data_IF_685017582093
#
_entry.id   IF_685017582093
#
_cell.length_a   1.000
_cell.length_b   1.000
_cell.length_c   1.000
_cell.angle_alpha   90.00
_cell.angle_beta   90.00
_cell.angle_gamma   90.00
#
_symmetry.space_group_name_H-M   'P 1'
#
loop_
_entity.id
_entity.type
_entity.pdbx_description
1 polymer ?
#
# COMPACT_ATOMS: atom_id res chain seq x y z
N UNK A 1 -14.76 -2.41 -32.08
CA UNK A 1 -14.52 -3.76 -31.22
C UNK A 1 -13.25 -3.80 -30.15
N UNK A 2 -13.01 -3.25 -28.90
CA UNK A 2 -13.87 -3.70 -27.82
C UNK A 2 -14.08 -2.82 -27.12
N UNK A 3 -14.85 -2.09 -26.03
CA UNK A 3 -15.45 -1.25 -25.22
C UNK A 3 -14.10 -1.23 -24.21
N UNK A 4 -13.59 -0.17 -23.46
CA UNK A 4 -13.17 0.21 -22.67
C UNK A 4 -13.74 0.71 -21.21
N UNK A 5 -14.67 -0.90 -21.04
CA UNK A 5 -15.29 -0.56 -19.72
C UNK A 5 -14.88 -0.80 -18.18
N UNK A 6 -14.32 0.43 -18.39
CA UNK A 6 -13.96 1.23 -16.80
C UNK A 6 -14.60 1.74 -16.06
N UNK A 7 -15.57 0.73 -15.69
CA UNK A 7 -16.47 1.69 -14.38
C UNK A 7 -17.22 0.35 -14.09
N UNK A 8 -16.85 0.29 -13.10
CA UNK A 8 -17.85 -0.68 -12.07
C UNK A 8 -17.01 -1.13 -10.82
N UNK A 9 -16.75 -0.41 -9.27
CA UNK A 9 -16.28 -0.55 -8.45
C UNK A 9 -15.94 -2.52 -8.47
N UNK A 10 -14.80 -2.82 -8.76
CA UNK A 10 -14.43 -4.61 -8.42
C UNK A 10 -14.66 -5.08 -7.08
N UNK A 11 -15.18 -6.11 -6.88
CA UNK A 11 -15.70 -6.65 -5.35
C UNK A 11 -14.25 -6.74 -4.51
N UNK A 12 -13.14 -6.54 -5.10
CA UNK A 12 -11.84 -6.42 -4.69
C UNK A 12 -11.14 -4.80 -4.11
N UNK A 13 -12.31 -4.35 -4.68
CA UNK A 13 -11.37 -2.60 -4.92
C UNK A 13 -11.08 -2.10 -3.11
N UNK A 14 -10.11 -1.75 -2.71
CA UNK A 14 -9.57 -1.68 -0.94
C UNK A 14 -10.14 0.16 -1.10
N UNK A 15 -10.43 0.62 -1.63
CA UNK A 15 -11.22 1.58 -1.31
C UNK A 15 -12.20 1.22 -1.15
N UNK A 16 -13.37 1.01 -1.46
CA UNK A 16 -14.74 0.46 -1.32
C UNK A 16 -14.73 -0.46 0.30
N UNK A 17 -13.52 -1.37 0.29
CA UNK A 17 -13.59 -1.87 1.36
C UNK A 17 -13.50 -1.08 3.07
N UNK A 18 -12.56 0.00 2.52
CA UNK A 18 -12.12 1.20 3.67
C UNK A 18 -13.41 1.71 3.80
N UNK A 19 -14.24 2.25 2.93
CA UNK A 19 -15.56 2.82 2.94
C UNK A 19 -16.85 1.85 4.08
N UNK A 20 -16.80 0.21 3.46
CA UNK A 20 -17.28 -0.42 4.25
C UNK A 20 -16.33 -0.48 5.52
N UNK A 21 -15.77 -0.60 6.17
CA UNK A 21 -15.24 -0.60 7.76
C UNK A 21 -15.07 0.34 8.32
N UNK A 22 -15.31 1.82 7.41
CA UNK A 22 -15.53 3.19 8.41
C UNK A 22 -17.04 2.80 8.63
N UNK A 23 -17.84 2.55 7.76
CA UNK A 23 -19.56 2.52 7.99
C UNK A 23 -19.71 1.33 9.08
N UNK A 24 -19.41 0.65 9.31
CA UNK A 24 -18.89 -0.37 10.34
C UNK A 24 -18.85 0.30 11.87
N UNK A 25 -17.83 1.52 11.80
CA UNK A 25 -17.33 1.93 12.68
C UNK A 25 -16.46 1.61 13.18
N UNK A 26 -15.32 0.78 12.37
CA UNK A 26 -13.80 0.59 12.47
C UNK A 26 -12.86 1.30 12.24
N UNK A 27 -12.22 1.51 13.01
CA UNK A 27 -10.53 2.22 13.25
C UNK A 27 -10.36 1.93 11.58
N UNK A 28 -9.47 2.59 10.35
CA UNK A 28 -8.93 2.22 9.43
C UNK A 28 -7.45 3.18 8.74
N UNK A 29 -6.85 2.08 8.61
CA UNK A 29 -6.08 2.99 7.71
C UNK A 29 -5.94 2.62 6.37
N UNK A 30 -4.73 3.60 5.78
CA UNK A 30 -4.56 3.78 4.15
C UNK A 30 -3.49 4.08 4.02
N UNK A 31 -2.85 2.64 3.39
CA UNK A 31 -1.53 2.53 2.59
C UNK A 31 -1.53 3.56 1.23
N UNK A 32 -0.82 4.09 0.59
CA UNK A 32 -0.66 5.29 -0.76
C UNK A 32 0.45 4.43 -1.29
N UNK A 33 1.06 3.33 -2.45
CA UNK A 33 2.28 4.01 -3.25
C UNK A 33 2.61 5.25 -3.65
N UNK A 34 3.14 6.35 -3.00
CA UNK A 34 3.30 7.60 -3.64
C UNK A 34 4.75 7.46 -4.77
N UNK A 35 5.36 6.99 -4.39
CA UNK A 35 6.39 7.42 -5.31
C UNK A 35 7.11 5.57 -5.78
N UNK A 36 7.59 5.59 -7.07
CA UNK A 36 8.13 3.94 -7.11
C UNK A 36 9.54 4.38 -8.24
N UNK A 37 10.62 3.67 -8.18
CA UNK A 37 11.80 3.82 -8.98
C UNK A 37 11.99 2.72 -9.27
N UNK A 38 12.55 2.46 -10.61
CA UNK A 38 12.87 1.25 -11.16
C UNK A 38 11.88 0.33 -11.56
N UNK A 39 12.04 -0.99 -11.37
CA UNK A 39 11.12 -1.96 -11.80
C UNK A 39 10.11 -2.40 -10.51
N UNK A 40 9.82 -1.51 -10.38
CA UNK A 40 8.71 -1.37 -8.52
C UNK A 40 8.01 -2.37 -8.89
N UNK A 41 7.48 -3.04 -7.90
CA UNK A 41 6.50 -4.26 -8.22
C UNK A 41 4.88 -3.91 -8.00
N UNK A 42 4.44 -2.58 -7.75
CA UNK A 42 3.40 -1.53 -7.77
C UNK A 42 3.64 -0.63 -8.40
N UNK A 43 2.25 0.04 -9.27
CA UNK A 43 2.42 1.65 -9.46
C UNK A 43 2.13 2.47 -8.47
N UNK A 44 2.79 3.55 -8.90
CA UNK A 44 1.94 5.16 -7.70
C UNK A 44 0.75 4.72 -7.75
N UNK A 45 -0.54 4.84 -6.84
CA UNK A 45 -1.58 5.16 -6.46
C UNK A 45 -2.30 3.48 -5.94
N UNK A 46 -1.31 2.38 -5.79
CA UNK A 46 -1.72 0.95 -5.15
C UNK A 46 -1.99 1.31 -3.79
N UNK A 47 -3.40 0.72 -3.04
CA UNK A 47 -3.64 1.01 -1.91
C UNK A 47 -3.46 -0.34 -0.84
N UNK A 48 -3.33 -0.44 -0.24
CA UNK A 48 -3.53 -1.15 1.31
C UNK A 48 -4.31 -0.43 2.63
N UNK A 49 -5.45 -1.14 2.51
CA UNK A 49 -5.97 -0.69 3.77
C UNK A 49 -6.12 -1.38 4.67
N UNK A 50 -6.09 -1.21 6.20
CA UNK A 50 -6.03 -2.09 7.36
C UNK A 50 -6.78 -1.80 8.07
N UNK A 51 -7.53 -2.26 9.02
CA UNK A 51 -8.41 -2.00 10.08
C UNK A 51 -7.52 -2.51 11.35
N UNK A 52 -7.82 -1.63 12.49
CA UNK A 52 -7.49 -2.16 13.86
C UNK A 52 -7.51 -3.62 14.40
N UNK A 53 -8.11 -4.43 13.76
CA UNK A 53 -7.85 -5.93 13.91
C UNK A 53 -7.21 -6.62 13.25
N UNK A 54 -6.88 -5.96 12.57
CA UNK A 54 -5.52 -5.90 11.24
C UNK A 54 -6.11 -6.98 9.93
N UNK A 55 -7.09 -6.87 9.83
CA UNK A 55 -7.90 -7.53 7.83
C UNK A 55 -7.10 -6.44 7.28
N UNK A 56 -6.94 -6.67 6.47
CA UNK A 56 -6.43 -5.91 5.14
C UNK A 56 -7.48 -5.86 3.76
N UNK A 57 -7.32 -5.25 2.84
CA UNK A 57 -7.72 -5.67 1.07
C UNK A 57 -6.86 -4.65 0.70
N UNK A 58 -6.13 -5.05 -0.48
CA UNK A 58 -5.23 -4.24 -1.25
C UNK A 58 -4.14 -4.57 -1.64
N UNK A 59 -2.93 -4.26 -1.95
CA UNK A 59 -1.52 -4.54 -1.86
C UNK A 59 -0.85 -3.18 -2.63
N UNK A 60 0.62 -3.26 -1.99
CA UNK A 60 1.17 -2.39 -2.21
C UNK A 60 2.55 -2.80 -2.58
N UNK A 61 2.96 -4.02 -2.80
CA UNK A 61 3.90 -4.77 -3.51
C UNK A 61 3.69 -5.97 -3.92
N UNK A 62 2.75 -6.75 -3.72
CA UNK A 62 2.71 -8.26 -3.72
C UNK A 62 2.94 -9.15 -2.89
N UNK A 63 3.58 -8.87 -1.69
CA UNK A 63 3.77 -9.60 -0.93
C UNK A 63 4.78 -9.13 0.48
N UNK A 64 6.21 -8.87 -0.01
CA UNK A 64 7.28 -9.49 0.48
C UNK A 64 7.22 -7.84 2.10
N UNK A 65 6.68 -6.89 1.77
CA UNK A 65 6.49 -5.67 2.55
C UNK A 65 5.45 -5.71 3.32
N UNK A 66 4.10 -6.27 2.64
CA UNK A 66 3.05 -5.98 3.58
C UNK A 66 2.71 -6.06 5.10
N UNK A 67 3.39 -6.87 5.38
CA UNK A 67 3.68 -7.06 7.01
C UNK A 67 4.23 -5.36 7.31
N UNK A 68 5.38 -5.27 7.60
CA UNK A 68 5.98 -4.09 7.59
C UNK A 68 4.81 -3.11 7.46
N UNK A 69 4.10 -2.54 6.28
CA UNK A 69 3.06 -1.54 6.09
C UNK A 69 1.82 -1.81 6.82
N UNK A 70 1.55 -2.88 7.14
CA UNK A 70 0.23 -3.38 8.21
C UNK A 70 0.61 -3.18 9.62
N UNK A 71 2.06 -3.38 9.82
CA UNK A 71 2.43 -3.13 11.36
C UNK A 71 2.60 -1.70 11.64
N UNK A 72 3.23 -1.00 10.51
CA UNK A 72 2.95 0.54 10.83
C UNK A 72 1.76 1.24 10.49
N UNK A 73 0.73 0.37 9.63
CA UNK A 73 -0.78 0.78 9.82
C UNK A 73 -1.61 1.08 11.42
N UNK A 74 -1.33 -0.28 11.99
CA UNK A 74 -1.71 -0.44 13.39
C UNK A 74 -1.12 0.90 14.14
N UNK A 75 -0.02 1.17 13.96
CA UNK A 75 0.69 2.13 14.75
C UNK A 75 0.03 3.41 14.89
N UNK A 76 -0.08 3.59 13.34
CA UNK A 76 -1.15 5.11 12.78
C UNK A 76 -2.45 4.93 13.15
N UNK A 77 -3.14 4.05 13.42
CA UNK A 77 -4.61 3.86 13.95
C UNK A 77 -4.56 3.92 15.33
N UNK A 78 -3.70 3.91 16.09
CA UNK A 78 -3.32 4.22 17.47
C UNK A 78 -2.75 5.25 17.71
N UNK A 79 -2.09 6.01 17.06
CA UNK A 79 -0.93 7.49 17.52
C UNK A 79 -2.27 8.30 16.61
N UNK A 80 -2.63 8.24 15.60
CA UNK A 80 -3.16 9.18 14.69
C UNK A 80 -2.38 10.02 13.90
N UNK A 81 -1.07 9.47 13.79
CA UNK A 81 0.08 10.04 13.14
C UNK A 81 0.38 9.42 11.69
N UNK A 82 0.12 9.92 10.56
CA UNK A 82 0.73 9.08 9.73
C UNK A 82 2.00 9.48 9.38
N UNK A 83 2.83 7.92 8.52
CA UNK A 83 3.84 7.59 8.73
C UNK A 83 4.43 7.64 6.75
N UNK A 84 5.66 7.94 6.83
CA UNK A 84 6.02 7.52 5.60
C UNK A 84 7.19 6.27 5.24
N UNK A 85 7.05 5.27 4.68
CA UNK A 85 7.89 4.09 4.58
C UNK A 85 8.67 4.26 3.34
N UNK A 86 10.00 3.87 3.40
CA UNK A 86 10.97 3.77 2.38
C UNK A 86 10.99 2.43 1.51
N UNK A 87 10.90 1.68 0.70
CA UNK A 87 10.92 0.05 0.65
C UNK A 87 11.73 0.07 -0.25
N UNK A 88 13.51 -0.49 -0.54
CA UNK A 88 13.76 -1.16 -1.99
C UNK A 88 15.19 -1.32 -1.13
N UNK A 89 16.10 -1.92 -2.36
CA UNK A 89 17.25 -2.84 -1.50
C UNK A 89 18.15 -1.45 -1.62
N UNK A 90 18.72 -1.10 -0.09
CA UNK A 90 19.46 -0.26 -0.03
C UNK A 90 21.27 0.04 -0.74
N UNK A 91 21.24 -0.55 -1.23
CA UNK A 91 22.94 -0.70 -1.63
C UNK A 91 23.01 -0.37 -3.36
N UNK A 92 23.32 0.90 -3.65
CA UNK A 92 23.91 1.53 -4.61
C UNK A 92 25.16 1.08 -5.08
N UNK A 93 25.69 0.40 -4.06
CA UNK A 93 26.83 -0.50 -4.74
C UNK A 93 26.55 -1.66 -5.39
N UNK A 94 25.28 -2.32 -4.99
CA UNK A 94 25.20 -3.67 -5.96
C UNK A 94 24.66 -3.37 -7.78
N UNK A 95 24.80 -2.07 -7.83
CA UNK A 95 24.20 -1.91 -9.16
C UNK A 95 25.24 -2.08 -10.38
N UNK A 96 26.65 -2.19 -10.00
CA UNK A 96 28.20 -2.33 -9.94
C UNK A 96 28.03 -4.06 -10.92
N UNK A 97 26.92 -4.99 -10.26
CA UNK A 97 27.39 -6.37 -10.78
C UNK A 97 26.11 -6.88 -11.70
N UNK A 98 24.99 -6.23 -11.74
CA UNK A 98 24.14 -6.35 -12.82
C UNK A 98 22.81 -7.07 -12.37
N UNK A 99 22.89 -7.64 -10.93
CA UNK A 99 21.98 -8.27 -9.86
C UNK A 99 21.10 -7.97 -8.91
N UNK A 100 19.70 -7.04 -9.43
CA UNK A 100 19.15 -7.31 -8.37
C UNK A 100 17.69 -6.13 -9.26
N UNK A 101 16.48 -6.45 -8.79
CA UNK A 101 15.52 -6.13 -9.65
C UNK A 101 15.39 -4.24 -9.49
N UNK A 102 15.89 -3.55 -9.00
CA UNK A 102 15.95 -2.20 -8.81
C UNK A 102 14.88 -1.59 -8.40
N UNK A 103 13.90 -1.83 -7.96
CA UNK A 103 13.14 -1.69 -7.98
C UNK A 103 13.19 -1.15 -6.05
N UNK A 104 12.31 0.24 -6.37
CA UNK A 104 11.94 0.82 -5.04
C UNK A 104 10.29 1.30 -4.62
N UNK A 105 9.63 1.47 -3.78
CA UNK A 105 8.54 2.09 -3.30
C UNK A 105 8.50 3.22 -2.10
N UNK A 106 7.91 4.15 -2.20
CA UNK A 106 7.62 5.16 -1.26
C UNK A 106 5.95 4.68 -1.14
N UNK A 107 5.91 4.61 0.47
CA UNK A 107 4.64 4.37 1.07
C UNK A 107 4.11 5.28 1.68
N UNK A 108 2.57 5.68 1.73
CA UNK A 108 2.17 6.66 2.46
C UNK A 108 1.09 6.29 3.71
N UNK A 109 1.17 6.03 5.10
CA UNK A 109 0.44 5.74 6.07
C UNK A 109 -0.66 6.49 6.64
N UNK A 110 -1.63 6.74 6.70
CA UNK A 110 -2.53 7.38 7.24
C UNK A 110 -3.73 6.90 7.61
N UNK A 111 -4.39 7.29 9.03
CA UNK A 111 -5.53 7.20 9.45
C UNK A 111 -6.69 7.58 8.17
N UNK A 112 -7.59 6.77 8.47
CA UNK A 112 -9.12 7.56 7.56
C UNK A 112 -10.00 8.13 8.83
N UNK A 113 -10.19 9.42 8.38
CA UNK A 113 -10.98 9.99 9.66
C UNK A 113 -12.64 9.90 8.86
#
# INVERSE_FOLDING_TARGET
MTADSKDTHSLNDPLVRAQEWQAQGRAVAIATVIETWGSAPRPVGSHLVIDADGHFEGSVSGGCVEGAVISAALDVIEEGQPRMLDFGVADQTAWSVGLSCGGRIRVYVEKLH
#
